data_IF_088240703790
#
_entry.id   IF_088240703790
#
_cell.length_a   1.000
_cell.length_b   1.000
_cell.length_c   1.000
_cell.angle_alpha   90.00
_cell.angle_beta   90.00
_cell.angle_gamma   90.00
#
_symmetry.space_group_name_H-M   'P 1'
#
loop_
_entity.id
_entity.type
_entity.pdbx_description
1 polymer ?
#
# COMPACT_ATOMS: atom_id res chain seq x y z
N UNK A 1 -16.55 -4.41 31.94
CA UNK A 1 -16.69 -4.82 30.51
C UNK A 1 -16.50 -3.50 29.99
N UNK A 2 -15.21 -3.44 29.64
CA UNK A 2 -14.45 -2.50 28.91
C UNK A 2 -15.13 -2.30 26.85
N UNK A 3 -15.92 -1.31 26.73
CA UNK A 3 -16.71 -0.71 25.77
C UNK A 3 -15.80 -0.32 25.26
N UNK A 4 -14.97 -1.00 24.17
CA UNK A 4 -14.12 -0.58 23.27
C UNK A 4 -14.87 -0.50 22.14
N UNK A 5 -15.13 0.92 21.79
CA UNK A 5 -15.16 1.89 20.95
C UNK A 5 -14.72 1.63 19.54
N UNK A 6 -15.36 0.96 18.80
CA UNK A 6 -15.35 0.80 17.38
C UNK A 6 -14.87 1.66 16.36
N UNK A 7 -14.28 2.82 16.82
CA UNK A 7 -13.89 4.08 16.19
C UNK A 7 -12.89 3.94 15.21
N UNK A 8 -11.67 2.75 15.89
CA UNK A 8 -10.73 3.26 15.07
C UNK A 8 -9.87 2.72 14.11
N UNK A 9 -10.09 1.32 14.31
CA UNK A 9 -9.29 -0.35 13.38
C UNK A 9 -9.50 0.28 12.07
N UNK A 10 -10.63 1.03 11.63
CA UNK A 10 -10.92 1.09 10.36
C UNK A 10 -10.10 2.69 9.52
N UNK A 11 -9.91 3.74 10.06
CA UNK A 11 -8.70 4.84 9.97
C UNK A 11 -7.34 4.22 10.41
N UNK A 12 -6.85 3.46 11.20
CA UNK A 12 -5.74 2.75 11.63
C UNK A 12 -5.31 1.83 10.17
N UNK A 13 -6.49 1.61 9.22
CA UNK A 13 -6.12 0.40 8.46
C UNK A 13 -5.76 1.04 7.24
N UNK A 14 -6.24 2.18 6.74
CA UNK A 14 -6.22 2.92 5.76
C UNK A 14 -5.22 4.21 5.78
N UNK A 15 -4.36 4.24 6.56
CA UNK A 15 -3.15 5.40 7.13
C UNK A 15 -1.63 4.05 6.56
N UNK A 16 -2.20 2.96 7.13
CA UNK A 16 -1.30 1.87 7.61
C UNK A 16 -1.26 1.15 6.08
N UNK A 17 -2.22 1.37 5.35
CA UNK A 17 -2.73 0.58 3.68
C UNK A 17 -1.61 1.20 3.29
N UNK A 18 -2.10 2.85 3.17
CA UNK A 18 -1.47 4.05 1.89
C UNK A 18 0.39 3.88 2.81
N UNK A 19 1.13 3.59 3.43
CA UNK A 19 2.12 3.67 3.81
C UNK A 19 2.67 2.58 3.29
N UNK A 20 2.38 1.34 3.41
CA UNK A 20 2.81 -0.14 2.71
C UNK A 20 2.62 0.05 1.27
N UNK A 21 1.48 0.43 0.54
CA UNK A 21 1.37 0.91 -0.88
C UNK A 21 2.68 1.77 -1.20
N UNK A 22 2.69 3.06 -0.62
CA UNK A 22 3.80 3.82 -0.73
C UNK A 22 5.45 3.17 -0.38
N UNK A 23 5.56 2.47 0.31
CA UNK A 23 6.78 1.43 0.44
C UNK A 23 6.82 0.42 -0.51
N UNK A 24 5.76 -0.20 -0.92
CA UNK A 24 5.69 -1.11 -2.32
C UNK A 24 5.83 -0.57 -3.84
N UNK A 25 5.76 0.76 -4.06
CA UNK A 25 6.16 1.29 -5.12
C UNK A 25 7.13 2.07 -4.89
N UNK A 26 7.85 2.41 -4.14
CA UNK A 26 9.11 3.10 -4.14
C UNK A 26 10.02 1.58 -3.88
N UNK A 27 9.81 0.57 -3.71
CA UNK A 27 10.72 -0.57 -3.75
C UNK A 27 10.53 -1.36 -5.11
N UNK A 28 9.42 -0.84 -6.02
CA UNK A 28 9.44 -1.32 -7.27
C UNK A 28 9.96 -0.40 -7.95
N UNK A 29 10.54 1.01 -8.02
CA UNK A 29 11.01 2.10 -8.32
C UNK A 29 12.85 1.27 -8.23
N UNK A 30 13.10 1.03 -6.85
CA UNK A 30 14.39 0.15 -6.46
C UNK A 30 14.63 -1.22 -7.38
N UNK A 31 13.67 -1.59 -8.28
CA UNK A 31 13.87 -2.43 -8.94
C UNK A 31 13.73 -3.79 -8.46
N UNK A 32 13.28 -3.79 -7.04
CA UNK A 32 12.42 -4.84 -6.68
C UNK A 32 11.58 -5.63 -7.27
N UNK A 33 11.78 -7.24 -7.24
CA UNK A 33 10.23 -7.56 -7.67
C UNK A 33 9.32 -8.19 -7.07
N UNK A 34 7.48 -7.94 -7.21
CA UNK A 34 6.32 -7.82 -6.58
C UNK A 34 6.74 -8.73 -5.35
N UNK A 35 7.36 -10.18 -5.34
CA UNK A 35 7.53 -11.25 -5.20
C UNK A 35 8.18 -10.46 -3.17
N UNK A 36 9.55 -10.33 -3.63
CA UNK A 36 10.12 -9.52 -2.94
C UNK A 36 9.48 -8.62 -1.52
N UNK A 37 8.79 -7.31 -2.75
CA UNK A 37 8.06 -6.58 -2.49
C UNK A 37 6.80 -6.95 -0.74
N UNK A 38 6.12 -8.31 -1.84
CA UNK A 38 4.93 -8.34 -0.90
C UNK A 38 5.40 -9.24 0.40
N UNK A 39 6.70 -10.20 0.48
CA UNK A 39 7.39 -10.78 1.57
C UNK A 39 7.80 -9.56 2.48
N UNK A 40 8.46 -8.59 2.17
CA UNK A 40 9.34 -7.42 3.14
C UNK A 40 8.45 -6.57 3.52
N UNK A 41 7.23 -6.55 3.07
CA UNK A 41 5.90 -5.75 3.66
C UNK A 41 4.83 -6.05 4.18
N UNK A 42 4.71 -8.13 3.88
CA UNK A 42 3.58 -8.74 4.29
C UNK A 42 2.50 -9.04 3.38
N UNK A 43 2.24 -8.23 2.76
CA UNK A 43 1.17 -8.38 1.54
C UNK A 43 1.47 -9.74 0.64
N UNK A 44 0.42 -9.90 -0.45
CA UNK A 44 -0.14 -10.93 -0.98
C UNK A 44 1.05 -9.80 -2.72
N UNK A 45 1.32 -10.68 -3.50
CA UNK A 45 2.06 -10.13 -4.33
C UNK A 45 1.25 -9.47 -5.04
N UNK A 46 -0.40 -9.79 -5.74
CA UNK A 46 -1.48 -9.87 -6.19
C UNK A 46 -1.77 -7.94 -6.06
N UNK A 47 -1.58 -7.62 -4.69
CA UNK A 47 -1.60 -6.49 -4.11
C UNK A 47 -0.60 -5.26 -4.24
N UNK A 48 0.72 -6.28 -4.48
CA UNK A 48 1.68 -5.17 -4.91
C UNK A 48 1.80 -4.93 -6.15
N UNK A 49 1.07 -5.72 -7.19
CA UNK A 49 0.42 -5.48 -8.89
C UNK A 49 -0.27 -4.66 -8.94
N UNK A 50 -1.17 -4.41 -8.04
CA UNK A 50 -2.65 -3.79 -8.19
C UNK A 50 -2.03 -2.06 -8.39
N UNK A 51 -1.40 -2.46 -7.02
CA UNK A 51 -0.57 -0.91 -6.63
C UNK A 51 0.66 -0.13 -7.91
N UNK A 52 0.99 -1.42 -8.50
CA UNK A 52 1.98 -0.83 -9.69
C UNK A 52 1.08 -0.14 -10.87
N UNK A 53 -0.03 -1.14 -11.40
CA UNK A 53 -0.64 -1.06 -12.54
C UNK A 53 -1.23 0.13 -12.41
N UNK A 54 -1.92 0.93 -11.07
CA UNK A 54 -3.10 1.73 -10.46
C UNK A 54 -1.48 3.22 -10.84
N UNK A 55 -0.27 3.12 -10.31
CA UNK A 55 0.55 3.73 -10.44
C UNK A 55 1.16 4.38 -12.08
N UNK A 56 0.86 3.23 -13.13
CA UNK A 56 1.71 3.29 -14.36
C UNK A 56 0.05 3.66 -14.65
N UNK A 57 -1.31 3.61 -14.68
CA UNK A 57 -2.18 3.94 -15.28
C UNK A 57 -2.52 5.76 -14.78
N UNK A 58 -2.17 6.20 -13.54
CA UNK A 58 -2.05 7.52 -13.26
C UNK A 58 -1.04 8.24 -13.72
N UNK A 59 -0.11 7.80 -14.31
CA UNK A 59 1.23 8.84 -15.15
C UNK A 59 1.85 9.61 -14.02
N UNK A 60 2.98 8.86 -13.62
CA UNK A 60 4.14 9.37 -12.99
C UNK A 60 4.27 10.47 -11.90
N UNK A 61 2.99 11.20 -11.59
CA UNK A 61 2.90 12.61 -11.13
C UNK A 61 2.39 13.24 -10.20
N UNK A 62 1.56 12.22 -9.89
CA UNK A 62 1.04 12.57 -8.40
C UNK A 62 1.69 11.75 -6.88
N UNK A 63 2.81 12.69 -6.48
CA UNK A 63 3.38 11.70 -4.81
C UNK A 63 2.31 11.44 -4.47
N UNK A 64 2.49 10.26 -3.66
CA UNK A 64 2.40 9.48 -1.97
C UNK A 64 1.08 10.31 -1.73
N UNK A 65 -0.44 9.78 -2.01
CA UNK A 65 -1.75 9.78 -1.20
C UNK A 65 -3.03 9.80 -1.98
N UNK A 66 -3.02 7.98 -2.62
CA UNK A 66 -4.18 8.34 -3.91
C UNK A 66 -5.01 6.81 -3.06
N UNK A 67 -6.20 7.32 -2.81
CA UNK A 67 -7.13 6.41 -3.08
C UNK A 67 -8.67 7.08 -4.27
N UNK A 68 -8.92 5.98 -5.32
CA UNK A 68 -10.20 6.80 -5.35
C UNK A 68 -11.59 7.04 -4.41
#
# INVERSE_FOLDING_TARGET
>A
MEKIEKEDARKFTQKTQEQMRKQGVRLRQKGKTYKEIGEIIGVHINTVWKWWQKYKAEGEGKTLGFSP
#
